data_IF_652505549029
#
_entry.id   IF_652505549029
#
_cell.length_a   1.000
_cell.length_b   1.000
_cell.length_c   1.000
_cell.angle_alpha   90.00
_cell.angle_beta   90.00
_cell.angle_gamma   90.00
#
_symmetry.space_group_name_H-M   'P 1'
#
loop_
_entity.id
_entity.type
_entity.pdbx_description
1 polymer ?
#
# COMPACT_ATOMS: atom_id res chain seq x y z
N UNK A 1 -32.53 -17.32 -40.26
CA UNK A 1 -31.39 -16.51 -40.15
C UNK A 1 -30.14 -17.10 -39.94
N UNK A 2 -29.50 -16.93 -40.73
CA UNK A 2 -28.34 -16.82 -40.47
C UNK A 2 -27.46 -16.53 -39.38
N UNK A 3 -26.71 -16.86 -38.65
CA UNK A 3 -25.89 -16.70 -37.17
C UNK A 3 -25.02 -16.18 -37.88
N UNK A 4 -23.96 -14.92 -37.96
CA UNK A 4 -23.19 -14.78 -38.04
C UNK A 4 -22.25 -14.36 -36.92
N UNK A 5 -21.60 -15.71 -36.54
CA UNK A 5 -21.08 -15.71 -35.20
C UNK A 5 -19.78 -15.12 -35.63
N UNK A 6 -19.54 -14.23 -35.33
CA UNK A 6 -17.96 -13.38 -35.07
C UNK A 6 -17.22 -14.76 -34.63
N UNK A 7 -15.98 -14.40 -35.62
CA UNK A 7 -14.65 -15.32 -35.06
C UNK A 7 -14.75 -15.40 -33.78
N UNK A 8 -14.47 -13.90 -33.13
CA UNK A 8 -14.17 -13.87 -31.58
C UNK A 8 -15.03 -14.49 -30.77
N UNK A 9 -16.24 -14.83 -31.03
CA UNK A 9 -17.57 -14.99 -30.28
C UNK A 9 -17.30 -16.35 -30.52
N UNK A 10 -16.96 -17.14 -31.57
CA UNK A 10 -16.51 -18.81 -31.42
C UNK A 10 -15.46 -18.79 -30.64
N UNK A 11 -14.12 -18.31 -30.86
CA UNK A 11 -13.09 -18.51 -29.68
C UNK A 11 -13.47 -18.28 -28.34
N UNK A 12 -14.00 -17.29 -28.05
CA UNK A 12 -14.97 -17.54 -26.93
C UNK A 12 -15.21 -18.39 -26.16
N UNK A 13 -16.68 -18.90 -26.77
CA UNK A 13 -17.30 -20.10 -26.67
C UNK A 13 -15.83 -21.08 -26.44
N UNK A 14 -15.41 -21.26 -27.48
CA UNK A 14 -14.41 -22.55 -27.32
C UNK A 14 -13.42 -22.29 -25.81
N UNK A 15 -12.99 -21.42 -25.59
CA UNK A 15 -12.48 -20.66 -24.57
C UNK A 15 -13.34 -21.22 -23.07
N UNK A 16 -15.00 -20.88 -23.26
CA UNK A 16 -15.19 -21.24 -22.18
C UNK A 16 -15.07 -22.51 -21.66
N UNK A 17 -15.11 -23.76 -22.61
CA UNK A 17 -15.30 -25.35 -22.58
C UNK A 17 -13.93 -25.39 -21.78
N UNK A 18 -13.23 -24.65 -22.12
CA UNK A 18 -11.82 -25.03 -21.21
C UNK A 18 -11.76 -25.17 -19.81
N UNK A 19 -11.72 -26.25 -19.31
CA UNK A 19 -11.58 -25.77 -17.60
C UNK A 19 -10.09 -24.44 -17.18
N UNK A 20 -9.72 -25.39 -17.66
CA UNK A 20 -8.01 -25.24 -17.06
C UNK A 20 -7.71 -23.73 -17.62
N UNK A 21 -7.83 -23.49 -19.27
CA UNK A 21 -8.31 -22.07 -19.47
C UNK A 21 -8.96 -21.32 -18.40
N UNK A 22 -10.23 -21.41 -18.08
CA UNK A 22 -10.81 -20.38 -17.53
C UNK A 22 -10.70 -20.36 -15.77
N UNK A 23 -9.97 -21.76 -15.29
CA UNK A 23 -9.76 -21.36 -14.14
C UNK A 23 -8.22 -20.26 -13.96
N UNK A 24 -7.21 -20.47 -14.82
CA UNK A 24 -5.93 -19.73 -14.97
C UNK A 24 -6.35 -18.35 -15.29
N UNK A 25 -7.28 -18.20 -16.25
CA UNK A 25 -7.69 -16.88 -16.56
C UNK A 25 -8.41 -16.25 -15.40
N UNK A 26 -9.01 -16.76 -14.51
CA UNK A 26 -9.84 -16.25 -13.39
C UNK A 26 -8.74 -16.02 -12.59
N UNK A 27 -7.62 -17.07 -12.14
CA UNK A 27 -5.97 -16.64 -11.53
C UNK A 27 -5.68 -15.40 -11.56
N UNK A 28 -5.48 -15.41 -12.54
CA UNK A 28 -4.94 -14.11 -13.24
C UNK A 28 -5.69 -12.77 -12.62
N UNK A 29 -6.72 -12.80 -13.28
CA UNK A 29 -7.58 -11.73 -12.81
C UNK A 29 -7.61 -11.01 -11.66
N UNK A 30 -7.71 -12.18 -10.40
CA UNK A 30 -7.73 -12.36 -9.36
C UNK A 30 -6.19 -11.91 -8.58
N UNK A 31 -4.87 -11.87 -8.95
CA UNK A 31 -3.58 -11.51 -8.89
C UNK A 31 -3.74 -10.06 -9.12
N UNK A 32 -4.35 -9.71 -10.78
CA UNK A 32 -4.21 -8.52 -11.02
C UNK A 32 -5.34 -7.31 -10.20
N UNK A 33 -5.73 -7.90 -9.77
CA UNK A 33 -7.19 -7.16 -8.65
C UNK A 33 -6.39 -7.01 -7.08
N UNK A 34 -6.03 -7.81 -6.99
CA UNK A 34 -5.26 -8.14 -5.84
C UNK A 34 -3.72 -6.96 -5.86
N UNK A 35 -3.15 -6.57 -6.90
CA UNK A 35 -2.07 -5.99 -6.97
C UNK A 35 -2.44 -4.51 -7.57
N UNK A 36 -3.34 -4.29 -8.07
CA UNK A 36 -4.07 -3.14 -8.06
C UNK A 36 -4.47 -2.62 -7.17
N UNK A 37 -5.31 -3.40 -6.26
CA UNK A 37 -5.93 -2.44 -4.78
C UNK A 37 -4.83 -3.31 -3.55
N UNK A 38 -3.41 -3.45 -3.89
CA UNK A 38 -2.70 -3.62 -2.41
C UNK A 38 -2.52 -2.61 -1.60
N UNK A 39 -2.55 -1.89 -1.56
CA UNK A 39 -2.70 -0.73 -0.88
C UNK A 39 -3.99 -0.16 0.06
N UNK A 40 -5.01 -0.73 -0.60
CA UNK A 40 -6.30 -0.75 0.41
C UNK A 40 -6.57 -2.00 0.96
N UNK A 41 -5.17 -3.00 0.63
CA UNK A 41 -5.65 -4.21 1.24
C UNK A 41 -4.51 -4.55 2.45
N UNK A 42 -3.73 -3.87 1.96
CA UNK A 42 -2.38 -4.10 3.06
C UNK A 42 -2.20 -3.42 4.59
N UNK A 43 -1.95 -3.88 5.42
CA UNK A 43 -2.45 -3.26 6.67
C UNK A 43 -1.20 -1.84 7.26
N UNK A 44 -0.01 -1.87 6.41
CA UNK A 44 0.48 -0.69 5.90
C UNK A 44 0.21 0.11 4.46
N UNK A 45 -0.50 0.84 4.31
CA UNK A 45 -1.00 1.30 3.09
C UNK A 45 0.03 2.93 2.98
N UNK A 46 0.65 3.15 3.63
CA UNK A 46 1.70 4.27 3.41
C UNK A 46 2.46 4.02 2.00
N UNK A 47 2.93 4.81 1.20
CA UNK A 47 3.37 5.40 -0.13
C UNK A 47 4.69 4.32 0.04
N UNK A 48 4.27 3.52 -1.10
CA UNK A 48 6.19 2.09 -0.76
C UNK A 48 5.94 1.35 0.71
N UNK A 49 4.72 1.37 1.44
CA UNK A 49 4.53 0.45 2.47
C UNK A 49 6.13 0.83 3.49
N UNK A 50 6.72 1.88 3.51
CA UNK A 50 8.36 1.87 4.33
C UNK A 50 8.88 3.89 4.41
N UNK A 51 8.18 3.55 6.10
CA UNK A 51 8.94 5.02 6.58
C UNK A 51 10.39 4.88 6.97
N UNK A 52 11.07 3.14 6.71
CA UNK A 52 12.38 3.09 7.46
C UNK A 52 13.09 3.84 8.89
N UNK A 53 12.62 3.06 9.98
CA UNK A 53 13.42 4.10 10.67
C UNK A 53 14.71 3.04 11.20
N UNK A 54 15.67 3.64 11.30
CA UNK A 54 17.09 2.93 11.21
C UNK A 54 17.58 2.71 12.50
N UNK A 55 17.39 3.38 13.71
CA UNK A 55 17.70 3.49 14.99
C UNK A 55 16.88 2.14 15.39
N UNK A 56 15.53 1.50 14.84
CA UNK A 56 14.88 0.29 15.80
C UNK A 56 14.99 -0.48 14.84
N UNK A 57 15.54 -0.63 13.14
CA UNK A 57 15.37 -1.73 12.57
C UNK A 57 15.93 -3.16 12.77
N UNK A 58 16.81 -3.45 13.68
CA UNK A 58 17.30 -4.39 14.12
C UNK A 58 16.88 -5.09 15.67
N UNK A 59 15.54 -4.29 15.97
CA UNK A 59 14.85 -4.56 17.26
C UNK A 59 14.29 -5.32 17.17
N UNK A 60 14.00 -6.78 17.99
CA UNK A 60 12.94 -7.61 18.24
C UNK A 60 11.48 -7.59 18.02
N UNK A 61 10.42 -8.68 17.22
CA UNK A 61 9.41 -7.92 17.09
C UNK A 61 8.61 -8.14 18.54
N UNK A 62 7.47 -7.08 18.76
CA UNK A 62 7.24 -6.64 20.18
C UNK A 62 8.06 -5.65 20.70
N UNK A 63 9.17 -4.74 20.11
CA UNK A 63 9.96 -3.67 20.73
C UNK A 63 8.85 -2.56 20.72
N UNK A 64 9.12 -1.89 22.07
CA UNK A 64 8.60 -0.33 21.78
C UNK A 64 9.38 0.62 22.16
N UNK A 65 9.15 2.08 21.71
CA UNK A 65 10.22 2.64 21.70
C UNK A 65 8.95 4.10 22.19
N UNK A 66 9.28 5.16 22.50
CA UNK A 66 9.04 6.50 22.29
C UNK A 66 9.40 7.37 20.65
N UNK A 67 8.29 7.40 19.93
CA UNK A 67 8.45 8.14 19.00
C UNK A 67 7.76 9.68 18.83
N UNK A 68 8.50 10.46 18.47
CA UNK A 68 8.25 11.72 17.90
C UNK A 68 8.02 12.46 16.67
N UNK A 69 6.68 12.74 16.85
CA UNK A 69 5.62 12.40 15.74
C UNK A 69 5.84 14.53 15.37
N UNK A 70 6.31 15.05 13.98
CA UNK A 70 6.74 16.55 13.51
C UNK A 70 5.99 16.27 12.14
N UNK A 71 5.18 16.80 12.57
CA UNK A 71 4.49 17.26 10.99
C UNK A 71 4.90 18.11 10.38
N UNK A 72 4.44 17.98 8.68
CA UNK A 72 5.43 18.62 7.48
C UNK A 72 4.22 19.61 7.45
N UNK A 73 4.32 21.05 7.91
CA UNK A 73 4.40 22.29 7.09
C UNK A 73 3.19 22.63 5.49
N UNK A 74 3.56 21.53 5.02
CA UNK A 74 2.62 21.29 3.41
C UNK A 74 2.02 19.98 3.67
N UNK A 75 0.87 19.87 4.42
CA UNK A 75 0.22 19.05 3.80
C UNK A 75 -0.37 18.76 2.71
N UNK A 76 -0.34 18.53 2.16
CA UNK A 76 -0.88 18.14 0.71
C UNK A 76 -2.23 17.14 0.34
N UNK A 77 -2.85 18.01 0.32
CA UNK A 77 -4.49 17.43 0.22
C UNK A 77 -4.53 15.93 -0.45
N UNK A 78 -3.81 14.46 -0.54
CA UNK A 78 -4.21 13.84 -1.26
C UNK A 78 -5.45 13.37 -1.69
N UNK A 79 -6.21 13.21 -2.99
CA UNK A 79 -7.11 12.88 -3.89
C UNK A 79 -7.13 11.47 -3.47
N UNK A 80 -8.30 10.67 -3.35
CA UNK A 80 -8.90 9.72 -2.76
C UNK A 80 -8.34 8.43 -3.60
N UNK A 81 -8.77 8.94 -5.32
CA UNK A 81 -8.08 7.98 -5.82
C UNK A 81 -6.29 7.75 -6.24
N UNK A 82 -5.91 8.73 -5.94
CA UNK A 82 -4.32 8.90 -5.91
C UNK A 82 -4.28 7.74 -4.48
N UNK A 83 -4.82 8.03 -3.30
CA UNK A 83 -4.27 7.07 -1.84
C UNK A 83 -4.49 5.62 -2.54
N UNK A 84 -5.81 4.93 -3.45
CA UNK A 84 -5.58 3.47 -3.53
C UNK A 84 -4.89 3.34 -4.58
N UNK A 85 -4.09 4.04 -5.46
CA UNK A 85 -3.54 3.55 -6.31
C UNK A 85 -1.75 3.85 -5.70
N UNK A 86 -1.82 4.93 -5.03
CA UNK A 86 -0.06 4.74 -4.49
C UNK A 86 0.16 5.45 -3.38
N UNK A 87 -1.01 4.52 -2.31
CA UNK A 87 -0.90 4.35 -0.97
C UNK A 87 -1.01 6.38 -0.57
N UNK A 88 -1.19 6.26 1.21
CA UNK A 88 -1.03 7.02 1.68
C UNK A 88 0.10 8.18 1.61
N UNK A 89 0.62 9.59 1.55
CA UNK A 89 1.95 10.39 1.73
C UNK A 89 1.71 10.11 3.21
N UNK A 90 2.65 10.05 3.84
CA UNK A 90 3.31 10.59 4.69
C UNK A 90 3.15 12.26 5.33
N UNK A 91 2.79 12.58 6.02
CA UNK A 91 2.00 13.86 6.64
C UNK A 91 3.37 14.15 7.64
N UNK A 92 4.05 13.21 8.16
CA UNK A 92 4.98 13.73 9.26
C UNK A 92 6.35 12.63 9.44
N UNK A 93 7.22 13.30 9.82
CA UNK A 93 8.37 12.67 10.09
C UNK A 93 8.40 12.31 11.49
N UNK A 94 8.57 10.59 11.42
CA UNK A 94 8.16 9.47 12.99
C UNK A 94 9.71 9.49 13.16
N UNK A 95 10.08 10.28 14.17
CA UNK A 95 11.46 9.88 15.17
C UNK A 95 11.55 9.20 16.49
N UNK A 96 11.95 8.08 16.38
CA UNK A 96 12.28 7.14 17.46
C UNK A 96 12.78 7.73 18.91
N UNK A 97 12.49 8.34 19.56
CA UNK A 97 13.66 8.83 20.81
C UNK A 97 14.16 7.29 22.30
N UNK A 98 14.73 7.78 22.27
CA UNK A 98 15.50 7.05 23.43
C UNK A 98 15.31 8.34 24.98
N UNK A 99 15.32 9.37 25.04
CA UNK A 99 14.75 10.61 25.60
C UNK A 99 14.80 11.76 25.58
N UNK A 100 14.20 12.64 26.15
CA UNK A 100 13.73 14.05 25.79
C UNK A 100 13.68 14.92 27.27
N UNK A 101 13.86 16.32 26.70
CA UNK A 101 13.59 17.65 28.00
C UNK A 101 13.39 18.57 27.63
N UNK A 102 11.75 18.69 28.10
CA UNK A 102 11.43 20.11 27.66
C UNK A 102 11.57 20.98 28.74
N UNK A 103 12.50 22.25 28.52
CA UNK A 103 12.96 23.53 28.73
C UNK A 103 12.60 24.91 27.97
N UNK A 104 11.99 25.58 28.41
CA UNK A 104 11.80 26.96 28.01
C UNK A 104 11.43 26.98 26.88
N UNK A 105 10.29 26.03 26.22
CA UNK A 105 10.09 25.94 25.33
C UNK A 105 10.29 25.25 24.12
N UNK A 106 11.52 25.06 24.49
CA UNK A 106 12.58 24.19 23.65
C UNK A 106 12.35 22.63 23.77
N UNK A 107 12.35 21.90 22.81
CA UNK A 107 12.72 20.19 22.78
C UNK A 107 13.99 19.79 22.22
N UNK A 108 14.66 18.95 23.50
CA UNK A 108 15.79 18.47 23.00
C UNK A 108 15.49 17.22 23.53
N UNK A 109 15.84 16.23 22.51
CA UNK A 109 16.19 14.61 22.24
C UNK A 109 17.02 14.31 22.09
N UNK A 110 17.35 12.64 22.39
CA UNK A 110 18.14 11.86 21.61
C UNK A 110 17.62 10.74 21.28
N UNK A 111 18.25 10.53 19.75
CA UNK A 111 17.81 8.98 19.12
C UNK A 111 18.57 7.58 19.77
#
# INVERSE_FOLDING_TARGET
>A
MSRTNSLSSLALRKFKKNFWGVFSFCFIVLVALISVFAYVLAPDNSTNANQMHLSIHSKPPGFSVLMLYVPLEKVKEQSFFSKVFLGEKNTATEIPVSSYTVSNGELTYTE
#
